data_IF_409692731889
#
_entry.id   IF_409692731889
#
_cell.length_a   1.000
_cell.length_b   1.000
_cell.length_c   1.000
_cell.angle_alpha   90.00
_cell.angle_beta   90.00
_cell.angle_gamma   90.00
#
_symmetry.space_group_name_H-M   'P 1'
#
loop_
_entity.id
_entity.type
_entity.pdbx_description
1 polymer ?
#
# COMPACT_ATOMS: atom_id res chain seq x y z
N UNK A 1 11.60 -27.26 11.41
CA UNK A 1 10.66 -27.14 12.08
C UNK A 1 9.38 -27.29 10.99
N UNK A 2 8.58 -28.13 11.59
CA UNK A 2 7.67 -28.83 10.88
C UNK A 2 6.39 -27.98 10.40
N UNK A 3 6.59 -26.97 9.17
CA UNK A 3 5.15 -26.24 8.90
C UNK A 3 3.82 -27.18 8.51
N UNK A 4 3.27 -27.28 9.84
CA UNK A 4 1.60 -28.08 9.85
C UNK A 4 1.11 -27.34 8.82
N UNK A 5 0.87 -27.74 8.05
CA UNK A 5 -0.01 -27.26 6.59
C UNK A 5 -1.57 -27.11 7.36
N UNK A 6 -1.39 -25.24 7.10
CA UNK A 6 -3.14 -24.98 7.68
C UNK A 6 -3.99 -25.74 6.53
N UNK A 7 -4.86 -26.29 7.77
CA UNK A 7 -6.20 -26.35 7.20
C UNK A 7 -7.01 -25.01 6.86
N UNK A 8 -7.34 -24.80 5.79
CA UNK A 8 -8.16 -23.54 5.81
C UNK A 8 -9.72 -24.41 5.88
N UNK A 9 -10.36 -23.14 7.05
CA UNK A 9 -11.71 -23.60 7.37
C UNK A 9 -12.75 -23.04 6.40
N UNK A 10 -12.81 -22.46 5.68
CA UNK A 10 -13.76 -21.93 4.59
C UNK A 10 -12.76 -21.41 3.46
N UNK A 11 -13.90 -20.75 2.32
CA UNK A 11 -12.79 -20.11 1.52
C UNK A 11 -12.51 -18.62 1.18
N UNK A 12 -13.34 -18.11 2.57
CA UNK A 12 -12.78 -16.83 2.92
C UNK A 12 -11.61 -16.88 3.51
N UNK A 13 -11.23 -17.52 4.99
CA UNK A 13 -10.08 -18.09 5.49
C UNK A 13 -9.02 -18.13 4.26
N UNK A 14 -8.95 -19.11 3.50
CA UNK A 14 -8.24 -19.40 1.93
C UNK A 14 -7.79 -17.75 1.75
N UNK A 15 -8.80 -16.99 1.22
CA UNK A 15 -8.78 -15.28 0.41
C UNK A 15 -7.77 -14.74 1.76
N UNK A 16 -8.10 -14.61 2.85
CA UNK A 16 -7.56 -14.20 3.82
C UNK A 16 -6.15 -14.32 3.69
N UNK A 17 -5.88 -15.64 3.85
CA UNK A 17 -4.10 -16.00 3.84
C UNK A 17 -3.69 -16.14 2.93
N UNK A 18 -4.38 -16.26 1.65
CA UNK A 18 -3.62 -15.75 0.41
C UNK A 18 -3.41 -14.41 0.01
N UNK A 19 -4.14 -13.35 0.96
CA UNK A 19 -3.80 -11.51 0.47
C UNK A 19 -2.27 -11.88 1.62
N UNK A 20 -2.39 -12.76 2.77
CA UNK A 20 -1.71 -12.28 3.65
C UNK A 20 -0.18 -12.98 3.33
N UNK A 21 -0.19 -13.92 2.57
CA UNK A 21 0.91 -14.68 1.40
C UNK A 21 1.66 -13.32 0.73
N UNK A 22 0.77 -13.04 -0.04
CA UNK A 22 0.73 -12.08 -0.80
C UNK A 22 1.42 -10.47 -0.47
N UNK A 23 0.85 -10.39 0.95
CA UNK A 23 1.82 -9.01 1.84
C UNK A 23 3.15 -9.08 2.52
N UNK A 24 3.03 -10.51 2.65
CA UNK A 24 4.74 -11.20 3.41
C UNK A 24 5.59 -10.82 2.02
N UNK A 25 5.24 -11.62 0.77
CA UNK A 25 6.40 -11.78 0.14
C UNK A 25 6.58 -10.69 -0.76
N UNK A 26 5.64 -9.20 -0.97
CA UNK A 26 5.82 -7.83 -1.03
C UNK A 26 7.12 -7.08 0.06
N UNK A 27 7.04 -7.57 1.02
CA UNK A 27 7.38 -7.04 2.66
C UNK A 27 8.80 -7.38 2.34
N UNK A 28 8.98 -8.94 2.43
CA UNK A 28 10.81 -9.35 2.23
C UNK A 28 11.37 -9.22 0.86
N UNK A 29 10.25 -8.79 -0.14
CA UNK A 29 11.14 -8.36 -1.56
C UNK A 29 11.57 -7.02 -1.38
N UNK A 30 10.99 -6.03 -0.62
CA UNK A 30 11.14 -4.47 -0.62
C UNK A 30 12.65 -4.92 0.83
N UNK A 31 12.67 -5.93 1.81
CA UNK A 31 13.72 -5.44 2.26
C UNK A 31 14.79 -6.35 1.51
N UNK A 32 14.70 -7.28 0.69
CA UNK A 32 15.88 -7.34 0.29
C UNK A 32 16.68 -6.42 -1.03
N UNK A 33 15.36 -5.64 -1.44
CA UNK A 33 15.98 -4.63 -2.19
C UNK A 33 16.63 -3.60 -1.25
N UNK A 34 16.03 -3.77 -0.49
CA UNK A 34 16.80 -2.16 0.55
C UNK A 34 17.35 -2.40 1.07
N UNK A 35 17.85 -4.21 1.26
CA UNK A 35 19.55 -4.48 2.19
C UNK A 35 20.61 -4.31 0.72
N UNK A 36 20.10 -5.06 -0.63
CA UNK A 36 21.25 -4.99 -1.79
C UNK A 36 21.35 -3.46 -1.66
N UNK A 37 20.69 -2.68 -2.29
CA UNK A 37 20.38 -1.20 -2.68
C UNK A 37 20.84 -0.06 -1.73
N UNK A 38 20.37 -0.16 -0.72
CA UNK A 38 20.40 1.03 0.03
C UNK A 38 18.90 1.14 -0.07
N UNK A 39 18.60 2.21 1.18
CA UNK A 39 17.13 2.85 1.41
C UNK A 39 16.25 3.66 0.23
N UNK A 40 16.28 2.72 -0.97
CA UNK A 40 16.12 3.50 -2.39
C UNK A 40 14.28 3.93 -2.49
N UNK A 41 13.96 4.96 -2.95
CA UNK A 41 12.73 4.99 -3.00
C UNK A 41 11.96 4.39 -4.16
N UNK A 42 11.00 3.30 -4.64
CA UNK A 42 9.83 3.99 -3.69
C UNK A 42 9.68 2.54 -2.40
N UNK A 43 10.63 1.59 -2.74
CA UNK A 43 10.76 0.69 -1.61
C UNK A 43 10.80 1.04 0.14
N UNK A 44 11.81 2.00 0.26
CA UNK A 44 11.68 2.96 1.43
C UNK A 44 10.69 3.04 1.87
N UNK A 45 9.54 3.62 1.20
CA UNK A 45 8.01 4.44 1.98
C UNK A 45 7.35 3.22 1.54
N UNK A 46 7.06 2.12 0.87
CA UNK A 46 6.21 1.19 0.44
C UNK A 46 6.17 0.14 1.46
N UNK A 47 7.05 -0.17 2.39
CA UNK A 47 7.78 -0.96 2.97
C UNK A 47 6.68 -0.99 4.47
N UNK A 48 6.61 0.34 4.57
CA UNK A 48 5.90 0.10 5.73
C UNK A 48 4.45 0.57 5.51
N UNK A 49 3.81 0.35 4.28
CA UNK A 49 2.24 0.07 3.65
C UNK A 49 2.39 -1.18 3.78
N UNK A 50 3.07 -2.28 3.52
CA UNK A 50 2.72 -3.66 3.35
C UNK A 50 3.49 -3.63 4.83
N UNK A 51 3.72 -3.31 5.33
CA UNK A 51 3.65 -4.21 7.26
C UNK A 51 2.26 -3.23 7.67
N UNK A 52 1.65 -2.55 7.28
CA UNK A 52 0.62 -2.23 7.97
C UNK A 52 -0.90 -3.00 7.48
N UNK A 53 -0.30 -3.38 5.57
CA UNK A 53 -1.47 -4.40 5.20
C UNK A 53 -1.56 -5.62 5.89
N UNK A 54 -0.14 -5.96 6.16
CA UNK A 54 -0.01 -7.75 7.15
C UNK A 54 -0.53 -7.37 8.64
N UNK A 55 -0.84 -6.01 9.35
CA UNK A 55 -1.24 -5.79 10.49
C UNK A 55 -2.63 -5.71 10.36
N UNK A 56 -3.42 -5.37 9.47
CA UNK A 56 -4.94 -5.48 9.16
C UNK A 56 -5.38 -6.92 8.82
N UNK A 57 -4.48 -7.70 8.10
CA UNK A 57 -5.25 -8.81 7.33
C UNK A 57 -4.94 -9.81 8.56
N UNK A 58 -3.99 -9.76 9.50
CA UNK A 58 -3.59 -10.46 10.67
C UNK A 58 -5.17 -10.16 12.07
N UNK A 59 -5.19 -8.56 12.23
CA UNK A 59 -6.27 -8.32 13.11
C UNK A 59 -7.64 -8.89 12.80
N UNK A 60 -8.02 -8.89 11.24
CA UNK A 60 -9.30 -9.73 10.67
C UNK A 60 -8.87 -11.17 11.04
N UNK A 61 -8.08 -11.85 10.54
CA UNK A 61 -7.85 -13.64 11.37
C UNK A 61 -8.15 -13.71 12.72
N UNK A 62 -7.67 -13.37 13.51
CA UNK A 62 -7.82 -12.71 15.02
C UNK A 62 -9.42 -12.27 15.52
N UNK A 63 -9.48 -11.28 14.99
CA UNK A 63 -10.85 -10.84 15.20
C UNK A 63 -12.07 -12.56 15.27
N UNK A 64 -11.86 -12.78 13.81
CA UNK A 64 -12.92 -14.19 13.40
C UNK A 64 -12.17 -15.80 13.94
N UNK A 65 -11.15 -15.64 14.84
CA UNK A 65 -10.57 -16.65 15.58
C UNK A 65 -10.03 -17.89 14.64
N UNK A 66 -9.61 -17.36 13.45
CA UNK A 66 -9.33 -18.06 12.31
C UNK A 66 -7.52 -18.11 12.37
N UNK A 67 -6.63 -19.47 11.98
CA UNK A 67 -5.70 -18.91 12.48
C UNK A 67 -4.65 -18.40 10.85
N UNK A 68 -3.77 -17.79 11.31
CA UNK A 68 -2.71 -16.73 10.17
C UNK A 68 -2.11 -17.75 9.73
N UNK A 69 -1.30 -17.58 8.63
CA UNK A 69 -0.33 -18.39 8.02
C UNK A 69 1.19 -17.95 8.55
N UNK A 70 1.77 -18.90 9.33
CA UNK A 70 3.60 -18.49 8.86
C UNK A 70 4.05 -17.27 7.86
N UNK A 71 5.11 -15.90 8.52
CA UNK A 71 5.29 -16.13 7.15
C UNK A 71 6.67 -16.93 6.80
N UNK A 72 6.33 -17.23 5.39
CA UNK A 72 7.39 -18.29 4.62
C UNK A 72 8.90 -17.52 4.30
N UNK A 73 8.59 -16.19 4.42
CA UNK A 73 10.06 -15.46 3.21
C UNK A 73 10.71 -15.01 4.42
N UNK A 74 11.93 -15.49 4.53
CA UNK A 74 13.15 -15.47 5.28
C UNK A 74 14.19 -14.11 4.82
N UNK A 75 14.82 -13.90 5.92
CA UNK A 75 15.78 -12.56 5.65
C UNK A 75 16.84 -13.50 4.20
N UNK A 76 16.62 -14.34 3.78
CA UNK A 76 17.71 -14.82 2.85
C UNK A 76 17.22 -14.59 1.38
N UNK A 77 15.95 -13.70 1.21
CA UNK A 77 15.30 -13.83 -0.01
C UNK A 77 16.14 -12.67 -1.03
N UNK A 78 16.32 -13.83 -2.14
CA UNK A 78 18.05 -12.97 -3.24
C UNK A 78 17.13 -11.51 -3.12
N UNK A 79 18.00 -10.59 -3.78
CA UNK A 79 17.49 -9.13 -4.36
C UNK A 79 17.37 -9.43 -5.71
N UNK A 80 17.08 -8.69 -6.62
CA UNK A 80 17.05 -8.56 -8.17
C UNK A 80 18.63 -8.23 -8.34
N UNK A 81 18.66 -8.79 -9.66
CA UNK A 81 20.43 -7.93 -10.01
C UNK A 81 20.56 -6.47 -10.26
N UNK A 82 19.53 -5.93 -10.55
CA UNK A 82 19.51 -4.29 -10.93
C UNK A 82 18.38 -3.55 -9.92
N UNK A 83 18.66 -2.58 -9.64
CA UNK A 83 17.97 -1.42 -9.47
C UNK A 83 16.34 -1.24 -10.56
N UNK A 84 16.86 -1.44 -11.90
CA UNK A 84 16.23 -1.37 -12.58
C UNK A 84 15.35 -2.51 -13.02
N UNK A 85 15.62 -3.94 -12.70
CA UNK A 85 15.14 -4.89 -12.73
C UNK A 85 14.21 -5.00 -11.68
N UNK A 86 14.35 -4.11 -10.17
CA UNK A 86 13.93 -4.64 -9.33
C UNK A 86 12.47 -3.23 -9.56
N UNK A 87 12.69 -2.39 -9.94
CA UNK A 87 11.80 -1.57 -10.84
C UNK A 87 10.88 -2.39 -11.43
N UNK A 88 10.94 -2.84 -11.98
CA UNK A 88 10.56 -3.57 -13.01
C UNK A 88 9.64 -4.59 -12.79
N UNK A 89 10.55 -5.26 -11.49
CA UNK A 89 9.23 -6.66 -10.90
C UNK A 89 8.45 -6.03 -10.19
N UNK A 90 9.01 -4.71 -9.50
CA UNK A 90 7.92 -3.42 -8.64
C UNK A 90 6.32 -3.77 -9.33
N UNK A 91 6.34 -3.00 -10.74
CA UNK A 91 5.54 -2.58 -11.18
C UNK A 91 4.74 -3.92 -11.49
N UNK A 92 5.79 -5.18 -11.73
CA UNK A 92 4.81 -6.26 -12.10
C UNK A 92 3.98 -6.87 -11.11
N UNK A 93 4.75 -7.00 -9.63
CA UNK A 93 3.98 -7.25 -7.84
C UNK A 93 2.66 -6.54 -7.89
N UNK A 94 2.78 -5.13 -8.50
CA UNK A 94 1.59 -4.37 -8.06
C UNK A 94 0.28 -4.75 -8.89
N UNK A 95 0.82 -4.75 -10.25
CA UNK A 95 -0.32 -5.18 -11.01
C UNK A 95 -1.28 -6.99 -10.89
N UNK A 96 -0.22 -7.73 -10.72
CA UNK A 96 -0.20 -9.12 -10.16
C UNK A 96 -1.03 -8.86 -8.68
N UNK A 97 -0.88 -7.62 -7.82
CA UNK A 97 -1.40 -7.85 -6.61
C UNK A 97 -2.79 -6.99 -6.20
N UNK A 98 -3.45 -6.27 -7.63
CA UNK A 98 -4.49 -5.87 -7.97
C UNK A 98 -5.38 -6.76 -8.72
N UNK A 99 -4.48 -7.61 -9.06
CA UNK A 99 -5.60 -8.81 -10.12
C UNK A 99 -5.86 -10.03 -9.20
N UNK A 100 -4.90 -10.12 -7.78
CA UNK A 100 -5.21 -11.24 -6.90
C UNK A 100 -6.55 -10.77 -6.25
N UNK A 101 -6.52 -8.96 -5.63
CA UNK A 101 -7.95 -8.46 -4.96
C UNK A 101 -9.14 -8.66 -5.83
N UNK A 102 -9.16 -8.23 -7.00
CA UNK A 102 -9.97 -8.39 -7.52
C UNK A 102 -11.09 -10.46 -7.75
N UNK A 103 -9.86 -11.43 -7.66
CA UNK A 103 -10.40 -12.32 -7.16
C UNK A 103 -10.90 -12.60 -5.78
N UNK A 104 -10.04 -12.10 -4.78
CA UNK A 104 -10.47 -12.24 -3.55
C UNK A 104 -11.27 -11.61 -3.05
N UNK A 105 -12.12 -10.85 -3.50
CA UNK A 105 -13.06 -9.56 -3.61
C UNK A 105 -14.60 -10.85 -4.14
N UNK A 106 -14.41 -11.63 -4.60
CA UNK A 106 -15.04 -12.29 -4.89
C UNK A 106 -15.32 -13.27 -3.92
N UNK A 107 -14.35 -14.23 -3.44
CA UNK A 107 -14.04 -14.90 -2.45
C UNK A 107 -15.04 -14.37 -1.37
N UNK A 108 -14.90 -12.94 -0.80
CA UNK A 108 -15.01 -12.34 0.14
C UNK A 108 -17.01 -11.72 -0.18
N UNK A 109 -17.88 -12.61 -0.76
CA UNK A 109 -18.77 -12.01 -0.73
C UNK A 109 -19.59 -12.95 0.31
N UNK A 110 -20.31 -11.32 0.70
CA UNK A 110 -20.71 -11.66 2.04
C UNK A 110 -20.67 -10.98 3.54
N UNK A 111 -19.29 -10.81 3.86
CA UNK A 111 -18.56 -10.25 4.42
C UNK A 111 -17.62 -8.68 3.91
N UNK A 112 -18.56 -7.55 4.56
CA UNK A 112 -18.58 -6.38 4.70
C UNK A 112 -17.41 -6.05 4.94
N UNK A 113 -16.86 -6.29 6.07
CA UNK A 113 -15.81 -5.98 6.60
C UNK A 113 -14.42 -6.73 6.03
N UNK A 114 -14.53 -7.51 5.46
CA UNK A 114 -13.40 -8.01 4.74
C UNK A 114 -13.19 -7.66 3.64
N UNK A 115 -14.50 -7.21 2.86
CA UNK A 115 -14.27 -6.77 1.58
C UNK A 115 -14.11 -5.28 1.36
N UNK A 116 -14.03 -4.69 3.03
CA UNK A 116 -13.69 -3.50 2.99
C UNK A 116 -11.82 -3.00 3.30
N UNK A 117 -11.33 -4.25 3.94
CA UNK A 117 -10.13 -4.13 4.19
C UNK A 117 -9.53 -4.83 2.63
N UNK A 118 -10.30 -5.55 1.88
CA UNK A 118 -9.40 -5.86 0.61
C UNK A 118 -9.37 -4.82 -0.93
N UNK A 119 -10.58 -4.08 -0.49
CA UNK A 119 -10.96 -2.84 -1.62
C UNK A 119 -9.80 -1.75 -0.95
N UNK A 120 -9.46 -1.75 0.96
CA UNK A 120 -8.52 -0.86 0.57
C UNK A 120 -7.11 -1.05 0.50
N UNK A 121 -6.38 -2.33 0.68
CA UNK A 121 -5.23 -2.91 0.07
C UNK A 121 -5.39 -2.80 -1.43
N UNK A 122 -6.21 -2.97 -2.20
CA UNK A 122 -6.15 -3.22 -3.60
C UNK A 122 -6.05 -1.30 -4.09
N UNK A 123 -6.46 -0.57 -3.06
CA UNK A 123 -6.49 0.93 -4.16
C UNK A 123 -5.26 1.52 -3.19
N UNK A 124 -4.71 1.07 -2.09
CA UNK A 124 -3.33 1.43 -2.26
C UNK A 124 -2.13 0.75 -3.22
N UNK A 125 -2.42 -0.42 -3.46
CA UNK A 125 -1.16 -1.13 -4.76
C UNK A 125 -1.44 0.22 -6.03
N UNK A 126 -3.08 -0.06 -6.23
CA UNK A 126 -3.46 0.51 -7.79
C UNK A 126 -3.24 2.30 -7.70
N UNK A 127 -3.49 2.75 -6.51
CA UNK A 127 -3.43 4.04 -6.75
C UNK A 127 -2.11 4.82 -6.15
N UNK A 128 -1.19 4.10 -5.02
CA UNK A 128 0.06 4.32 -4.75
C UNK A 128 1.15 3.93 -5.42
N UNK A 129 0.90 2.60 -4.92
CA UNK A 129 2.40 1.95 -5.31
C UNK A 129 2.88 1.71 -6.92
N UNK A 130 1.68 1.20 -7.60
CA UNK A 130 1.92 1.00 -9.01
C UNK A 130 2.59 2.61 -9.63
N UNK A 131 1.77 3.60 -9.55
CA UNK A 131 2.26 4.60 -9.92
C UNK A 131 3.77 5.04 -9.06
N UNK A 132 3.84 4.98 -7.88
CA UNK A 132 4.92 5.48 -8.00
C UNK A 132 6.37 4.28 -8.59
N UNK A 133 6.66 2.69 -8.48
CA UNK A 133 6.96 2.12 -9.32
C UNK A 133 6.95 2.95 -10.80
N UNK A 134 6.13 3.03 -11.23
CA UNK A 134 6.04 3.19 -12.60
C UNK A 134 7.20 4.46 -13.13
N UNK A 135 6.87 6.00 -11.91
CA UNK A 135 7.45 7.50 -12.12
C UNK A 135 9.18 6.75 -12.30
N UNK A 136 9.76 5.76 -11.55
CA UNK A 136 10.45 5.60 -11.24
C UNK A 136 11.63 4.86 -12.56
N UNK A 137 10.79 4.16 -13.21
CA UNK A 137 10.95 3.26 -14.36
C UNK A 137 11.47 4.81 -15.54
N UNK A 138 10.09 5.72 -15.69
CA UNK A 138 10.16 6.72 -16.56
C UNK A 138 10.95 7.86 -16.53
N UNK A 139 12.07 7.41 -15.85
CA UNK A 139 13.31 8.26 -15.59
C UNK A 139 12.65 9.33 -14.65
N UNK A 140 12.07 9.44 -14.47
CA UNK A 140 11.70 10.45 -12.66
C UNK A 140 12.07 10.08 -11.40
N UNK A 141 13.16 10.11 -11.70
CA UNK A 141 14.59 10.74 -10.55
C UNK A 141 14.06 12.12 -9.92
N UNK A 142 13.47 11.53 -8.21
CA UNK A 142 13.60 13.13 -7.60
C UNK A 142 12.14 14.22 -8.07
N UNK A 143 11.20 13.69 -7.35
CA UNK A 143 10.10 15.18 -7.35
C UNK A 143 8.93 14.61 -6.37
N UNK A 144 8.56 14.90 -4.87
CA UNK A 144 7.26 14.95 -4.53
C UNK A 144 6.77 13.82 -3.55
N UNK A 145 7.12 13.78 -3.01
CA UNK A 145 6.27 12.82 -1.58
C UNK A 145 4.75 12.91 -1.59
N UNK A 146 4.16 12.24 -2.96
CA UNK A 146 2.91 12.50 -2.77
C UNK A 146 2.33 11.66 -1.24
N UNK A 147 1.81 12.16 -0.28
CA UNK A 147 1.44 11.58 0.73
C UNK A 147 0.38 11.14 1.16
N UNK A 148 -0.18 10.14 0.62
CA UNK A 148 -1.70 9.43 1.20
C UNK A 148 -1.85 9.72 2.48
N UNK A 149 -1.81 10.67 2.88
CA UNK A 149 -2.94 10.99 4.45
C UNK A 149 -4.24 10.99 4.10
N UNK A 150 -4.81 9.93 4.30
CA UNK A 150 -6.71 10.18 4.76
C UNK A 150 -6.89 11.01 5.65
N UNK A 151 -7.41 12.40 5.15
CA UNK A 151 -7.85 13.34 5.72
C UNK A 151 -9.33 13.33 5.05
N UNK A 152 -10.59 13.05 5.40
CA UNK A 152 -11.64 13.79 5.08
C UNK A 152 -12.19 15.02 5.41
N UNK A 153 -11.53 16.03 4.54
CA UNK A 153 -12.00 17.36 4.46
C UNK A 153 -13.12 17.90 3.80
N UNK A 154 -14.34 17.68 5.14
CA UNK A 154 -15.81 18.55 4.25
C UNK A 154 -15.51 19.56 4.24
N UNK A 155 -15.91 19.79 2.99
CA UNK A 155 -16.26 21.11 2.46
C UNK A 155 -17.79 21.26 2.98
N UNK A 156 -18.11 22.16 3.32
CA UNK A 156 -18.88 23.09 3.57
C UNK A 156 -18.76 24.67 3.03
N UNK A 157 -19.44 24.91 2.02
CA UNK A 157 -19.39 26.01 1.14
C UNK A 157 -20.43 27.03 2.33
N UNK A 158 -20.23 27.96 2.12
CA UNK A 158 -21.55 29.62 1.93
C UNK A 158 -20.37 30.49 2.39
N UNK A 159 -20.53 31.35 1.69
CA UNK A 159 -21.60 32.13 0.93
C UNK A 159 -21.02 33.57 0.15
N UNK A 160 -21.33 34.12 -0.71
CA UNK A 160 -20.47 35.48 -0.85
C UNK A 160 -21.18 37.03 0.01
N UNK A 161 -20.49 37.71 -0.01
CA UNK A 161 -20.76 39.02 0.09
C UNK A 161 -19.62 40.64 0.24
N UNK A 162 -20.01 41.54 -0.46
CA UNK A 162 -19.37 42.47 0.00
C UNK A 162 -18.64 43.79 -0.76
N UNK A 163 -18.46 44.11 -1.82
CA UNK A 163 -17.89 45.49 -2.25
C UNK A 163 -17.74 46.29 -0.49
N UNK A 164 -16.59 47.39 -0.78
CA UNK A 164 -16.49 48.71 0.01
C UNK A 164 -14.91 49.06 0.23
N UNK A 165 -14.76 50.26 -0.11
CA UNK A 165 -13.84 51.06 0.19
C UNK A 165 -13.08 51.44 1.88
N UNK A 166 -11.93 52.03 0.63
CA UNK A 166 -11.23 53.18 2.24
C UNK A 166 -9.86 53.02 2.21
N UNK A 167 -9.43 54.35 1.30
CA UNK A 167 -7.77 54.38 1.05
C UNK A 167 -6.87 55.19 2.67
N UNK A 168 -6.10 54.98 2.95
CA UNK A 168 -5.10 55.50 4.13
C UNK A 168 -3.82 55.86 2.58
N UNK A 169 -3.07 57.03 3.87
CA UNK A 169 -2.00 57.73 2.95
C UNK A 169 -1.02 57.37 3.34
N UNK A 170 -0.25 57.94 2.12
CA UNK A 170 1.47 58.38 2.03
C UNK A 170 1.87 58.87 3.50
N UNK A 171 3.16 58.60 3.33
CA UNK A 171 4.54 59.11 4.00
C UNK A 171 5.89 58.11 4.41
N UNK A 172 6.96 58.23 3.96
CA UNK A 172 7.72 59.22 4.40
C UNK A 172 8.88 59.09 3.69
N UNK A 173 9.35 60.50 3.05
CA UNK A 173 10.78 60.91 3.50
C UNK A 173 12.09 59.94 3.86
N UNK A 174 13.26 60.04 2.86
CA UNK A 174 13.68 61.08 2.69
C UNK A 174 14.83 60.99 1.14
#
# INVERSE_FOLDING_TARGET
>A
MSTAAIAFQSPLHQALCEALDDEYKARATYYAVIRAFGPVLPFANIIQSEQRHINMLLGVLDQRGLAAIDDPYGPDLPAPASLEEAYRAGVDAEIENVALYDRLLAAAEGDETVRWVFRSLQRASQECHLPAFQRFLDGGAEGGAGGCGGGHRHQHGEGGGGCGCGGHRRQSAE
#
